data_IF_568697997945
#
_entry.id   IF_568697997945
#
_cell.length_a   1.000
_cell.length_b   1.000
_cell.length_c   1.000
_cell.angle_alpha   90.00
_cell.angle_beta   90.00
_cell.angle_gamma   90.00
#
_symmetry.space_group_name_H-M   'P 1'
#
loop_
_entity.id
_entity.type
_entity.pdbx_description
1 polymer ?
#
# COMPACT_ATOMS: atom_id res chain seq x y z
N UNK A 1 -8.94 15.25 8.46
CA UNK A 1 -7.91 15.12 7.61
C UNK A 1 -7.17 16.50 7.79
N UNK A 2 -5.43 16.52 8.36
CA UNK A 2 -5.05 17.95 8.18
C UNK A 2 -4.23 17.74 7.21
N UNK A 3 -3.54 18.49 6.17
CA UNK A 3 -2.61 18.58 5.13
C UNK A 3 -1.26 18.41 6.35
N UNK A 4 -0.48 17.40 6.02
CA UNK A 4 0.52 16.85 7.20
C UNK A 4 1.69 18.15 7.18
N UNK A 5 1.99 18.54 5.67
CA UNK A 5 3.24 19.69 5.64
C UNK A 5 2.21 21.20 5.92
N UNK A 6 1.16 21.65 5.38
CA UNK A 6 0.70 22.37 5.90
C UNK A 6 -0.14 22.83 7.44
N UNK A 7 -0.32 21.35 8.06
CA UNK A 7 -0.83 21.39 9.01
C UNK A 7 -3.04 22.17 8.55
N UNK A 8 -2.91 22.83 7.28
CA UNK A 8 -4.29 23.70 6.75
C UNK A 8 -5.70 22.12 6.88
N UNK A 9 -6.85 22.45 6.89
CA UNK A 9 -7.69 21.57 6.99
C UNK A 9 -8.56 21.88 5.29
N UNK A 10 -7.71 23.13 4.64
CA UNK A 10 -9.09 23.13 3.40
C UNK A 10 -7.88 22.39 2.16
N UNK A 11 -6.76 22.14 2.48
CA UNK A 11 -5.70 21.27 1.83
C UNK A 11 -5.83 19.78 1.72
N UNK A 12 -6.13 19.33 0.63
CA UNK A 12 -5.15 17.56 0.40
C UNK A 12 -4.09 17.49 -0.46
N UNK A 13 -3.47 16.99 0.46
CA UNK A 13 -2.05 16.42 0.15
C UNK A 13 -2.01 15.36 -0.70
N UNK A 14 -1.43 14.91 -1.71
CA UNK A 14 -1.78 13.03 -2.16
C UNK A 14 -0.25 13.17 -2.68
N UNK A 15 0.02 11.81 -2.93
CA UNK A 15 1.33 11.01 -2.85
C UNK A 15 0.64 9.86 -3.85
N UNK A 16 1.26 9.37 -5.02
CA UNK A 16 1.06 8.99 -5.76
C UNK A 16 2.43 8.09 -6.76
N UNK A 17 2.25 6.93 -6.79
CA UNK A 17 3.29 5.59 -7.16
C UNK A 17 2.91 5.27 -7.82
N UNK A 18 3.54 4.34 -8.79
CA UNK A 18 3.21 2.92 -10.13
C UNK A 18 3.35 1.96 -9.51
N UNK A 19 2.34 1.02 -9.35
CA UNK A 19 2.18 0.01 -8.42
C UNK A 19 1.75 -0.84 -7.16
N UNK A 20 2.06 -1.19 -6.68
CA UNK A 20 1.14 -1.69 -5.32
C UNK A 20 1.90 -0.38 -4.57
N UNK A 21 1.18 -0.79 -3.12
CA UNK A 21 1.02 0.13 -2.30
C UNK A 21 2.46 0.53 -1.34
N UNK A 22 2.98 -0.78 -1.26
CA UNK A 22 4.69 -1.31 -1.01
C UNK A 22 5.52 -0.23 -1.73
N UNK A 23 5.18 -0.24 -2.71
CA UNK A 23 6.18 1.04 -3.63
C UNK A 23 5.93 2.71 -2.86
N UNK A 24 5.32 2.65 -2.17
CA UNK A 24 4.79 4.07 -1.46
C UNK A 24 5.63 4.05 -0.13
N UNK A 25 5.45 2.63 0.35
CA UNK A 25 5.77 2.92 1.78
C UNK A 25 7.09 1.89 2.20
N UNK A 26 7.39 1.38 1.31
CA UNK A 26 8.91 0.76 0.82
C UNK A 26 9.83 1.57 1.19
N UNK A 27 10.99 1.43 1.41
CA UNK A 27 12.04 2.10 1.60
C UNK A 27 12.83 1.60 0.39
N UNK A 28 12.06 1.74 -0.51
CA UNK A 28 12.72 1.94 -2.26
C UNK A 28 12.99 3.52 -2.32
N UNK A 29 14.60 3.57 -2.90
CA UNK A 29 15.21 4.95 -3.38
C UNK A 29 14.72 5.40 -4.26
N UNK A 30 14.32 6.88 -4.67
CA UNK A 30 13.71 7.89 -5.20
C UNK A 30 12.22 8.19 -4.55
N UNK A 31 11.56 9.39 -4.97
CA UNK A 31 10.55 10.00 -4.29
C UNK A 31 9.06 9.77 -4.82
N UNK A 32 8.12 9.63 -4.20
CA UNK A 32 6.54 9.61 -5.21
C UNK A 32 6.49 10.70 -5.45
N UNK A 33 5.43 10.85 -6.68
CA UNK A 33 5.02 12.06 -7.22
C UNK A 33 3.84 12.38 -6.38
N UNK A 34 3.69 14.07 -6.18
CA UNK A 34 3.11 14.25 -4.66
C UNK A 34 2.81 15.78 -5.33
N UNK A 35 1.46 16.00 -4.87
CA UNK A 35 0.24 17.27 -5.29
C UNK A 35 -0.36 17.46 -3.89
N UNK A 36 -0.92 18.89 -4.34
CA UNK A 36 -1.89 19.50 -3.58
C UNK A 36 -3.06 20.09 -4.50
N UNK A 37 -4.05 20.11 -3.34
CA UNK A 37 -5.40 20.30 -4.17
C UNK A 37 -5.99 21.20 -3.23
N UNK A 38 -6.96 22.12 -3.38
CA UNK A 38 -8.05 22.88 -2.41
C UNK A 38 -9.04 22.37 -2.66
N UNK A 39 -9.69 21.76 -1.23
CA UNK A 39 -10.96 21.15 -1.42
C UNK A 39 -12.59 21.91 -2.32
N UNK A 40 -11.75 23.42 -2.27
CA UNK A 40 -12.88 24.14 -3.01
C UNK A 40 -13.03 23.67 -4.42
N UNK A 41 -11.72 23.62 -5.09
CA UNK A 41 -11.26 23.67 -6.20
C UNK A 41 -10.55 22.18 -6.70
N UNK A 42 -11.23 20.88 -7.26
CA UNK A 42 -10.19 19.37 -7.36
C UNK A 42 -9.31 19.91 -8.71
N UNK A 43 -9.87 20.46 -9.54
CA UNK A 43 -9.45 20.26 -11.43
C UNK A 43 -8.50 21.20 -11.24
N UNK A 44 -7.61 21.76 -10.14
CA UNK A 44 -6.73 22.69 -10.42
C UNK A 44 -5.06 21.92 -9.15
N UNK A 45 -4.89 20.69 -9.39
CA UNK A 45 -4.15 20.53 -8.20
C UNK A 45 -2.77 21.53 -8.85
N UNK A 46 -2.19 21.30 -8.09
CA UNK A 46 -0.54 21.96 -7.92
C UNK A 46 0.34 20.76 -7.73
N UNK A 47 1.59 20.39 -8.43
CA UNK A 47 2.16 19.93 -8.75
C UNK A 47 3.53 20.25 -7.52
N UNK A 48 3.65 19.10 -6.42
CA UNK A 48 4.96 19.73 -5.54
C UNK A 48 6.23 18.87 -5.83
N UNK A 49 6.28 17.46 -6.43
CA UNK A 49 7.19 17.16 -6.73
C UNK A 49 6.88 16.48 -7.49
N UNK A 50 7.92 15.60 -8.32
CA UNK A 50 8.20 14.71 -9.30
C UNK A 50 8.46 13.44 -9.25
N UNK A 51 7.98 12.53 -9.87
CA UNK A 51 8.17 11.11 -9.70
C UNK A 51 9.50 10.70 -9.71
N UNK A 52 10.75 10.11 -8.78
CA UNK A 52 11.95 9.84 -8.88
C UNK A 52 11.96 8.12 -9.10
N UNK A 53 11.05 7.40 -8.23
CA UNK A 53 10.98 6.18 -7.82
C UNK A 53 11.59 5.57 -9.09
N UNK A 54 12.46 4.68 -9.47
CA UNK A 54 12.40 3.99 -10.59
C UNK A 54 12.09 2.54 -10.86
N UNK A 55 10.99 1.99 -10.10
CA UNK A 55 10.60 0.98 -9.96
C UNK A 55 9.04 0.95 -9.42
N UNK A 56 8.47 0.23 -9.73
CA UNK A 56 7.07 -0.45 -9.45
C UNK A 56 7.03 -1.65 -9.07
N UNK A 57 6.63 -1.92 -8.10
CA UNK A 57 6.00 -3.19 -7.78
C UNK A 57 4.90 -3.67 -8.10
N UNK A 58 4.75 -5.27 -8.70
CA UNK A 58 3.10 -5.49 -9.44
C UNK A 58 3.12 -6.61 -8.87
N UNK A 59 1.61 -7.53 -8.66
CA UNK A 59 1.88 -9.02 -8.08
C UNK A 59 1.19 -8.99 -9.62
N UNK A 60 0.89 -10.24 -9.56
CA UNK A 60 0.20 -11.17 -10.84
C UNK A 60 -1.06 -11.30 -10.41
N UNK A 61 -2.29 -11.64 -11.22
CA UNK A 61 -3.67 -11.84 -10.45
C UNK A 61 -3.46 -12.45 -9.15
N UNK A 62 -3.90 -12.76 -8.07
CA UNK A 62 -3.30 -13.06 -6.66
C UNK A 62 -4.37 -12.38 -5.96
N UNK A 63 -4.53 -13.52 -4.82
CA UNK A 63 -5.70 -13.68 -3.74
C UNK A 63 -4.52 -12.98 -2.48
N UNK A 64 -5.44 -11.90 -1.74
CA UNK A 64 -4.89 -11.43 -0.49
C UNK A 64 -5.41 -12.33 0.52
N UNK A 65 -4.94 -12.77 1.30
CA UNK A 65 -5.24 -13.25 2.28
C UNK A 65 -5.49 -12.41 3.45
N UNK A 66 -6.33 -11.57 4.08
CA UNK A 66 -6.24 -10.69 5.27
C UNK A 66 -7.14 -11.61 6.32
N UNK A 67 -6.55 -12.17 7.75
CA UNK A 67 -7.33 -11.81 8.77
C UNK A 67 -8.22 -10.56 9.24
N UNK A 68 -9.54 -11.22 8.73
CA UNK A 68 -10.40 -9.82 9.59
C UNK A 68 -10.78 -9.69 10.50
N UNK A 69 -9.79 -9.16 11.69
CA UNK A 69 -9.49 -9.43 12.91
C UNK A 69 -10.06 -8.02 13.14
N UNK A 70 -10.65 -7.35 13.44
CA UNK A 70 -11.38 -5.77 13.97
C UNK A 70 -10.58 -5.49 15.35
N UNK A 71 -10.09 -6.66 16.37
CA UNK A 71 -9.27 -6.61 17.09
C UNK A 71 -8.15 -6.18 17.51
N UNK A 72 -7.16 -6.11 16.05
CA UNK A 72 -5.93 -5.50 15.97
C UNK A 72 -5.74 -4.10 16.56
N UNK A 73 -6.70 -3.19 16.92
CA UNK A 73 -6.32 -1.73 16.88
C UNK A 73 -7.05 -1.24 18.18
N UNK A 74 -7.23 -2.43 19.58
CA UNK A 74 -7.20 -2.80 20.42
C UNK A 74 -6.26 -2.18 21.25
N UNK A 75 -6.28 -1.38 22.41
CA UNK A 75 -5.22 -0.84 23.03
C UNK A 75 -4.44 -2.30 24.24
N UNK A 76 -3.59 -2.58 23.98
CA UNK A 76 -3.01 -4.29 24.33
C UNK A 76 -2.92 -5.27 23.65
N UNK A 77 -3.39 -5.14 22.47
CA UNK A 77 -3.41 -6.42 21.46
C UNK A 77 -2.74 -6.05 20.18
N UNK A 78 -1.80 -6.63 20.18
CA UNK A 78 -0.55 -5.78 18.50
C UNK A 78 -1.38 -7.26 18.04
N UNK A 79 -2.39 -7.34 17.41
CA UNK A 79 -2.81 -8.44 16.37
C UNK A 79 -2.10 -9.13 15.42
N UNK A 80 -1.28 -7.66 14.69
CA UNK A 80 -0.97 -7.38 13.06
C UNK A 80 0.42 -8.69 13.07
N UNK A 81 -0.35 -9.74 12.63
CA UNK A 81 0.80 -10.33 11.62
C UNK A 81 0.41 -11.75 12.81
N UNK A 82 0.21 -12.12 14.23
CA UNK A 82 -0.33 -13.01 14.59
C UNK A 82 -1.20 -14.34 14.04
N UNK A 83 -2.00 -14.12 13.60
CA UNK A 83 -2.99 -15.16 13.03
C UNK A 83 -2.60 -16.33 12.04
N UNK A 84 -1.70 -16.64 11.85
CA UNK A 84 -1.29 -18.08 10.88
C UNK A 84 -1.68 -19.44 11.81
N UNK A 85 -2.69 -19.75 11.75
CA UNK A 85 -3.19 -20.95 11.97
C UNK A 85 -3.46 -21.80 10.82
N UNK A 86 -2.53 -22.49 10.86
CA UNK A 86 -2.85 -23.94 9.56
C UNK A 86 -3.87 -24.84 10.73
N UNK A 87 -5.12 -25.07 10.02
CA UNK A 87 -5.49 -26.68 10.57
C UNK A 87 -5.67 -26.65 9.34
N UNK A 88 -5.55 -28.26 9.17
CA UNK A 88 -5.76 -29.10 7.47
C UNK A 88 -7.29 -28.77 6.95
N UNK A 89 -7.46 -28.26 6.61
CA UNK A 89 -8.99 -27.89 5.17
C UNK A 89 -7.53 -29.20 4.51
N UNK A 90 -8.88 -29.97 4.00
CA UNK A 90 -8.52 -31.15 2.98
C UNK A 90 -8.89 -30.06 1.42
N UNK A 91 -8.09 -29.81 0.97
CA UNK A 91 -8.21 -28.81 0.04
C UNK A 91 -7.40 -29.84 -1.00
N UNK A 92 -7.82 -30.70 -1.87
CA UNK A 92 -7.84 -31.00 -3.11
C UNK A 92 -7.44 -30.36 -3.85
N UNK A 93 -6.52 -29.32 -4.10
CA UNK A 93 -6.59 -28.35 -4.80
C UNK A 93 -5.46 -27.08 -4.93
N UNK A 94 -4.21 -27.94 -5.05
CA UNK A 94 -3.36 -27.25 -5.64
C UNK A 94 -2.04 -28.51 -5.21
N UNK A 95 -1.60 -29.66 -6.02
CA UNK A 95 -0.60 -30.12 -6.69
C UNK A 95 0.05 -29.12 -7.59
N UNK A 96 1.31 -28.33 -7.36
CA UNK A 96 1.80 -27.57 -8.07
C UNK A 96 2.65 -26.70 -6.83
N UNK A 97 3.80 -26.85 -6.58
CA UNK A 97 4.97 -26.43 -6.07
C UNK A 97 5.24 -25.07 -6.58
N UNK A 98 5.27 -24.20 -6.60
CA UNK A 98 5.67 -22.98 -6.83
C UNK A 98 5.96 -22.14 -5.71
N UNK A 99 7.60 -21.96 -6.05
CA UNK A 99 8.44 -20.59 -4.88
C UNK A 99 7.80 -20.10 -4.20
N UNK A 100 8.04 -19.26 -3.31
CA UNK A 100 7.52 -18.17 -2.79
C UNK A 100 8.53 -16.63 -3.33
N UNK A 101 8.10 -16.19 -4.26
CA UNK A 101 8.46 -14.84 -4.56
C UNK A 101 8.12 -14.47 -5.25
N UNK A 102 6.89 -13.44 -5.50
CA UNK A 102 5.70 -13.51 -6.09
C UNK A 102 5.48 -11.86 -6.41
N UNK A 103 7.07 -10.93 -6.51
CA UNK A 103 6.76 -9.64 -7.32
C UNK A 103 7.67 -9.26 -7.96
N UNK A 104 6.82 -8.81 -9.46
CA UNK A 104 8.01 -8.07 -10.42
C UNK A 104 8.13 -7.13 -10.40
N UNK A 105 9.82 -6.57 -10.39
CA UNK A 105 9.28 -4.95 -10.34
C UNK A 105 9.16 -4.80 -12.19
N UNK A 106 9.08 -3.48 -12.24
CA UNK A 106 8.68 -2.79 -13.58
C UNK A 106 9.75 -1.61 -13.45
N UNK A 107 10.22 -1.23 -14.03
CA UNK A 107 10.83 0.34 -14.75
C UNK A 107 9.34 0.91 -15.82
#
# INVERSE_FOLDING_TARGET
>A
MKNPLSRGTSEIYTEIVKGLGETLVGALPGRAMSFITKRSNLDSPTVNGYPSKPIGLYSKQSIIFRSDSNAEDLEGYAGAGFYDRKKEAHVECLKREETFQGYSCKA
#
